data_IF_079597807422
#
_entry.id   IF_079597807422
#
_cell.length_a   1.000
_cell.length_b   1.000
_cell.length_c   1.000
_cell.angle_alpha   90.00
_cell.angle_beta   90.00
_cell.angle_gamma   90.00
#
_symmetry.space_group_name_H-M   'P 1'
#
loop_
_entity.id
_entity.type
_entity.pdbx_description
1 polymer ?
#
# COMPACT_ATOMS: atom_id res chain seq x y z
N UNK A 1 -7.14 11.22 16.77
CA UNK A 1 -6.20 10.93 15.67
C UNK A 1 -7.37 11.41 14.39
N UNK A 2 -6.55 11.95 13.28
CA UNK A 2 -6.51 11.85 12.30
C UNK A 2 -7.58 11.08 11.63
N UNK A 3 -8.38 11.85 10.63
CA UNK A 3 -9.03 10.59 10.12
C UNK A 3 -8.15 9.85 8.51
N UNK A 4 -8.37 8.72 8.64
CA UNK A 4 -7.66 7.53 7.37
C UNK A 4 -8.30 7.95 6.16
N UNK A 5 -7.39 8.34 5.30
CA UNK A 5 -8.39 8.57 3.97
C UNK A 5 -7.85 7.69 2.91
N UNK A 6 -8.91 7.27 1.92
CA UNK A 6 -8.41 6.31 1.39
C UNK A 6 -7.91 7.20 -0.40
N UNK A 7 -7.04 6.67 -1.37
CA UNK A 7 -6.79 7.24 -2.77
C UNK A 7 -7.33 6.93 -3.64
N UNK A 8 -8.25 7.86 -3.80
CA UNK A 8 -9.53 7.91 -5.09
C UNK A 8 -8.63 7.31 -6.35
N UNK A 9 -7.36 7.95 -6.43
CA UNK A 9 -6.71 7.43 -7.62
C UNK A 9 -5.96 5.85 -7.63
N UNK A 10 -6.00 5.45 -6.29
CA UNK A 10 -5.26 4.12 -6.25
C UNK A 10 -5.82 3.36 -5.38
N UNK A 11 -6.57 2.64 -5.68
CA UNK A 11 -7.60 2.21 -4.65
C UNK A 11 -8.20 1.05 -5.95
N UNK A 12 -7.52 -0.36 -6.15
CA UNK A 12 -7.74 -1.05 -6.79
C UNK A 12 -9.13 -2.15 -6.39
N UNK A 13 -9.76 -2.18 -6.69
CA UNK A 13 -10.71 -3.48 -6.17
C UNK A 13 -10.07 -5.09 -5.80
N UNK A 14 -9.53 -5.25 -6.87
CA UNK A 14 -8.74 -6.56 -6.40
C UNK A 14 -7.57 -6.27 -6.11
N UNK A 15 -7.31 -5.27 -5.33
CA UNK A 15 -5.79 -4.98 -4.20
C UNK A 15 -5.90 -5.75 -2.83
N UNK A 16 -5.23 -6.71 -3.13
CA UNK A 16 -4.53 -7.44 -1.99
C UNK A 16 -3.82 -7.45 -0.86
N UNK A 17 -3.41 -5.96 -0.81
CA UNK A 17 -2.45 -5.17 0.10
C UNK A 17 -2.89 -3.46 0.36
N UNK A 18 -2.92 -3.38 1.43
CA UNK A 18 -3.15 -1.57 1.68
C UNK A 18 -1.65 -1.21 2.16
N UNK A 19 -1.18 0.00 1.67
CA UNK A 19 -0.40 0.96 1.90
C UNK A 19 -0.62 1.71 2.68
N UNK A 20 -0.22 2.02 4.16
CA UNK A 20 -0.75 3.45 4.63
C UNK A 20 0.73 4.07 4.72
N UNK A 21 0.56 5.58 4.30
CA UNK A 21 1.06 6.44 3.89
C UNK A 21 0.67 7.63 5.08
N UNK A 22 1.26 8.25 5.80
CA UNK A 22 0.10 9.48 6.50
C UNK A 22 -1.17 8.84 7.28
N UNK A 23 -1.72 10.24 6.49
CA UNK A 23 -3.05 10.01 6.79
C UNK A 23 -3.37 8.83 5.55
N UNK A 24 -3.29 8.98 4.48
CA UNK A 24 -3.43 8.27 2.97
C UNK A 24 -3.29 6.88 2.92
N UNK A 25 -4.31 5.99 2.29
CA UNK A 25 -4.32 4.71 2.23
C UNK A 25 -4.33 4.30 1.11
N UNK A 26 -3.35 3.55 0.27
CA UNK A 26 -3.75 3.30 -1.17
C UNK A 26 -3.85 1.97 -1.36
N UNK A 27 -5.24 1.03 -2.19
CA UNK A 27 -4.69 -0.16 -2.05
C UNK A 27 -4.81 -0.96 -3.36
N UNK A 28 -3.99 -1.84 -3.00
CA UNK A 28 -2.94 -2.30 -4.46
C UNK A 28 -3.04 -3.63 -4.52
N UNK A 29 -2.57 -4.39 -5.68
CA UNK A 29 -2.03 -5.95 -6.33
C UNK A 29 -0.85 -5.75 -5.52
N UNK A 30 -0.58 -6.65 -4.75
CA UNK A 30 0.55 -7.57 -4.27
C UNK A 30 1.49 -7.80 -5.70
N UNK A 31 0.44 -8.33 -6.69
CA UNK A 31 1.50 -9.09 -8.15
C UNK A 31 2.03 -8.15 -8.93
N UNK A 32 1.26 -6.42 -8.99
CA UNK A 32 2.13 -5.62 -9.61
C UNK A 32 2.91 -4.75 -8.74
N UNK A 33 3.21 -4.80 -7.97
CA UNK A 33 3.69 -3.91 -6.90
C UNK A 33 4.92 -5.18 -6.82
N UNK A 34 4.97 -6.36 -6.43
CA UNK A 34 6.12 -7.61 -6.60
C UNK A 34 6.79 -7.54 -7.98
N UNK A 35 6.15 -7.89 -9.47
CA UNK A 35 6.55 -7.14 -10.17
C UNK A 35 7.59 -6.01 -10.79
N UNK A 36 7.27 -4.51 -9.86
CA UNK A 36 8.35 -3.77 -10.02
C UNK A 36 8.93 -3.41 -9.17
N UNK A 37 8.82 -3.91 -7.53
CA UNK A 37 9.67 -3.37 -6.55
C UNK A 37 9.95 -4.66 -6.54
N UNK A 38 10.85 -5.40 -6.23
CA UNK A 38 11.68 -6.76 -4.94
C UNK A 38 11.61 -6.53 -3.84
N UNK A 39 11.70 -4.98 -3.64
CA UNK A 39 12.00 -4.63 -1.75
C UNK A 39 10.78 -4.80 -1.50
N UNK A 40 9.45 -4.45 -2.09
CA UNK A 40 8.36 -5.09 -1.43
C UNK A 40 7.53 -6.91 -1.63
N UNK A 41 8.05 -7.57 -2.79
CA UNK A 41 8.88 -8.85 -2.42
C UNK A 41 8.79 -9.27 -1.47
N UNK A 42 10.32 -9.09 -0.58
CA UNK A 42 10.93 -9.80 0.80
C UNK A 42 9.81 -9.25 1.89
N UNK A 43 9.46 -8.04 1.50
CA UNK A 43 8.54 -7.17 2.57
C UNK A 43 7.26 -8.04 2.94
N UNK A 44 6.40 -8.57 1.87
CA UNK A 44 5.24 -9.59 2.07
C UNK A 44 5.86 -10.61 1.96
N UNK A 45 7.18 -11.21 2.62
CA UNK A 45 7.63 -12.41 2.89
C UNK A 45 7.70 -12.66 4.39
N UNK A 46 8.11 -11.44 4.79
CA UNK A 46 8.21 -11.21 6.39
C UNK A 46 7.01 -11.26 6.54
N UNK A 47 6.99 -12.81 7.66
CA UNK A 47 5.14 -12.61 8.40
C UNK A 47 5.44 -11.84 9.25
N UNK A 48 4.46 -10.79 8.78
CA UNK A 48 3.28 -9.62 9.37
C UNK A 48 3.04 -10.13 10.46
N UNK A 49 3.17 -9.63 11.73
CA UNK A 49 3.05 -9.97 13.18
C UNK A 49 1.36 -9.62 12.97
N UNK A 50 1.08 -11.16 13.85
CA UNK A 50 -0.25 -11.13 13.70
C UNK A 50 -1.40 -10.32 14.71
N UNK A 51 -1.05 -9.25 14.62
CA UNK A 51 -1.79 -8.38 15.81
C UNK A 51 -1.81 -6.79 14.78
N UNK A 52 -1.08 -7.10 13.25
CA UNK A 52 -1.36 -5.78 12.24
C UNK A 52 -3.03 -5.56 11.85
N UNK A 53 -3.41 -4.30 12.06
CA UNK A 53 -5.01 -4.22 11.05
C UNK A 53 -4.95 -4.60 10.61
N UNK A 54 -5.60 -5.73 10.03
CA UNK A 54 -6.17 -6.35 8.32
C UNK A 54 -7.14 -5.37 7.77
N UNK A 55 -7.45 -4.13 7.44
CA UNK A 55 -8.57 -4.18 6.55
C UNK A 55 -9.43 -4.88 5.15
N UNK A 56 -10.41 -5.15 5.16
CA UNK A 56 -10.65 -6.20 4.33
C UNK A 56 -10.05 -7.33 3.96
N UNK A 57 -9.26 -8.36 5.17
CA UNK A 57 -8.81 -9.26 5.08
C UNK A 57 -7.75 -8.89 4.44
N UNK A 58 -7.03 -7.63 4.08
CA UNK A 58 -6.17 -7.62 3.55
C UNK A 58 -4.89 -6.48 4.47
N UNK A 59 -3.95 -7.04 4.39
CA UNK A 59 -2.35 -7.09 5.00
C UNK A 59 -2.62 -5.33 4.88
N UNK A 60 -2.27 -4.46 5.76
CA UNK A 60 -1.94 -2.91 5.78
C UNK A 60 -0.44 -2.58 6.27
N UNK A 61 0.11 -2.29 5.45
CA UNK A 61 1.77 -1.91 5.26
C UNK A 61 1.59 -0.43 5.67
N UNK A 62 2.20 0.20 7.26
CA UNK A 62 2.16 1.13 7.56
C UNK A 62 3.42 1.32 7.01
N UNK A 63 3.85 2.83 6.68
CA UNK A 63 5.04 3.34 5.95
C UNK A 63 5.74 4.48 6.80
N UNK A 64 6.39 4.72 8.02
CA UNK A 64 6.73 5.23 8.58
C UNK A 64 7.91 6.58 7.82
N UNK A 65 7.64 7.42 7.46
CA UNK A 65 8.83 8.74 6.87
C UNK A 65 8.25 8.69 5.57
N UNK A 66 7.93 7.98 5.24
CA UNK A 66 7.02 8.61 3.77
C UNK A 66 6.33 9.49 3.72
N UNK A 67 6.20 10.32 2.27
CA UNK A 67 4.46 10.98 2.08
C UNK A 67 3.70 10.55 1.54
N UNK A 68 2.42 10.87 1.30
CA UNK A 68 1.09 10.36 0.12
C UNK A 68 1.65 11.28 -0.73
N UNK A 69 2.62 12.36 -0.89
CA UNK A 69 2.52 12.91 -2.26
C UNK A 69 3.68 12.01 -3.50
N UNK A 70 4.58 11.51 -2.58
CA UNK A 70 5.76 11.27 -2.88
C UNK A 70 5.15 9.58 -3.52
N UNK A 71 4.22 8.92 -2.00
CA UNK A 71 3.92 7.70 -3.01
C UNK A 71 2.75 7.59 -4.35
N UNK A 72 1.63 8.69 -4.53
CA UNK A 72 1.02 9.15 -5.53
C UNK A 72 1.73 9.22 -6.73
N UNK A 73 2.83 10.30 -6.49
CA UNK A 73 4.15 9.86 -7.88
C UNK A 73 4.31 9.19 -8.22
N UNK A 74 4.86 8.07 -7.45
CA UNK A 74 6.19 6.92 -7.60
C UNK A 74 5.03 5.37 -7.87
N UNK A 75 3.95 5.63 -7.54
CA UNK A 75 2.44 5.00 -8.32
C UNK A 75 2.14 5.16 -9.28
N UNK A 76 2.31 6.62 -9.52
CA UNK A 76 1.68 7.28 -10.99
C UNK A 76 2.92 6.74 -12.32
N UNK A 77 4.39 6.39 -11.55
CA UNK A 77 4.81 5.88 -12.29
C UNK A 77 5.12 4.52 -12.73
N UNK A 78 4.52 3.50 -11.68
CA UNK A 78 4.67 2.48 -11.86
C UNK A 78 3.34 1.71 -12.45
N UNK A 79 2.42 2.30 -12.17
CA UNK A 79 0.65 2.01 -12.62
C UNK A 79 0.41 2.90 -14.06
N UNK A 80 0.95 2.42 -14.96
CA UNK A 80 0.25 3.20 -16.46
C UNK A 80 -0.61 3.31 -16.14
N UNK A 81 -1.61 4.85 -16.72
CA UNK A 81 -2.80 4.82 -16.38
C UNK A 81 -3.78 3.98 -17.73
#
# INVERSE_FOLDING_TARGET
EAPLIRSAEYWFDDGNIILQVESTQFRLAKSTFSMHLSVFRDMFTLPLPANEPTIENCPVVVLPGDTAEDWTLFLGAIFPK
#
